data_IF_476916029913
#
_entry.id   IF_476916029913
#
_cell.length_a   1.000
_cell.length_b   1.000
_cell.length_c   1.000
_cell.angle_alpha   90.00
_cell.angle_beta   90.00
_cell.angle_gamma   90.00
#
_symmetry.space_group_name_H-M   'P 1'
#
loop_
_entity.id
_entity.type
_entity.pdbx_description
1 polymer ?
#
# COMPACT_ATOMS: atom_id res chain seq x y z
N UNK A 1 29.44 5.39 -27.34
CA UNK A 1 28.22 4.71 -27.42
C UNK A 1 28.22 4.48 -25.77
N UNK A 2 26.85 4.63 -25.76
CA UNK A 2 26.66 4.54 -24.49
C UNK A 2 26.31 2.74 -23.97
N UNK A 3 26.76 2.42 -22.59
CA UNK A 3 26.07 0.88 -22.59
C UNK A 3 24.98 1.18 -22.01
N UNK A 4 23.63 1.08 -22.54
CA UNK A 4 22.65 0.86 -21.50
C UNK A 4 22.01 -0.03 -22.23
N UNK A 5 20.99 -0.84 -21.37
CA UNK A 5 20.15 -2.06 -21.74
C UNK A 5 18.75 -2.18 -22.54
N UNK A 6 18.28 -0.53 -21.80
CA UNK A 6 16.81 -0.40 -22.85
C UNK A 6 16.89 1.33 -22.38
N UNK A 7 16.04 1.59 -23.69
CA UNK A 7 15.88 3.40 -23.89
C UNK A 7 14.67 3.37 -24.52
N UNK A 8 13.86 4.10 -23.39
CA UNK A 8 12.59 4.95 -24.09
C UNK A 8 12.43 5.97 -24.54
N UNK A 9 12.08 5.98 -25.98
CA UNK A 9 12.10 7.45 -26.44
C UNK A 9 10.68 7.90 -26.69
N UNK A 10 10.39 9.08 -27.21
CA UNK A 10 8.82 9.52 -27.70
C UNK A 10 8.15 8.94 -26.81
N UNK A 11 8.67 9.82 -25.27
CA UNK A 11 7.59 9.72 -24.35
C UNK A 11 7.19 11.07 -23.77
N UNK A 12 6.04 11.18 -22.57
CA UNK A 12 6.45 12.66 -21.60
C UNK A 12 6.81 11.97 -20.52
N UNK A 13 7.44 12.56 -19.80
CA UNK A 13 7.59 12.28 -18.38
C UNK A 13 6.74 12.77 -17.31
N UNK A 14 6.19 12.19 -16.43
CA UNK A 14 6.04 13.25 -15.10
C UNK A 14 7.05 12.60 -14.45
N UNK A 15 8.26 13.14 -13.43
CA UNK A 15 8.86 12.77 -12.64
C UNK A 15 8.77 12.26 -11.16
N UNK A 16 7.76 12.97 -10.61
CA UNK A 16 7.17 13.51 -9.76
C UNK A 16 8.40 14.13 -8.54
N UNK A 17 9.17 14.98 -8.53
CA UNK A 17 9.91 15.51 -8.46
C UNK A 17 9.31 17.17 -8.93
N UNK A 18 9.09 18.07 -7.85
CA UNK A 18 8.92 19.37 -7.96
C UNK A 18 7.28 19.46 -8.35
N UNK A 19 6.48 18.63 -8.09
CA UNK A 19 5.32 18.77 -8.47
C UNK A 19 4.89 17.45 -9.38
N UNK A 20 4.38 17.84 -10.65
CA UNK A 20 4.34 16.47 -11.61
C UNK A 20 5.86 16.64 -11.88
N UNK A 21 6.62 17.06 -11.71
CA UNK A 21 8.21 17.23 -12.54
C UNK A 21 7.76 16.92 -13.98
N UNK A 22 6.97 17.85 -14.74
CA UNK A 22 6.84 17.24 -15.71
C UNK A 22 8.11 17.30 -16.98
N UNK A 23 8.31 16.22 -18.22
CA UNK A 23 9.05 16.78 -19.44
C UNK A 23 8.71 15.98 -20.66
N UNK A 24 8.59 17.19 -21.64
CA UNK A 24 7.93 16.97 -23.12
C UNK A 24 8.77 16.28 -23.64
N UNK A 25 8.26 16.03 -24.60
CA UNK A 25 9.44 14.57 -26.14
C UNK A 25 10.74 14.37 -25.17
N UNK A 26 10.35 13.29 -24.60
CA UNK A 26 12.03 13.08 -23.92
C UNK A 26 11.85 11.35 -23.96
N UNK A 27 13.34 11.13 -23.55
CA UNK A 27 13.50 9.70 -23.47
C UNK A 27 14.13 9.88 -21.98
N UNK A 28 14.35 8.38 -21.88
CA UNK A 28 14.35 7.48 -20.57
C UNK A 28 15.47 6.19 -20.94
N UNK A 29 16.43 6.24 -20.10
CA UNK A 29 17.29 5.18 -20.14
C UNK A 29 17.49 4.19 -18.88
N UNK A 30 17.88 3.06 -18.91
CA UNK A 30 18.18 2.00 -17.98
C UNK A 30 19.44 0.79 -18.26
N UNK A 31 19.92 1.15 -17.10
CA UNK A 31 21.26 -0.55 -16.78
C UNK A 31 21.14 -0.62 -15.48
N UNK A 32 21.50 -1.90 -15.61
CA UNK A 32 21.10 -2.85 -14.75
C UNK A 32 20.33 -2.64 -13.92
N UNK A 33 18.78 -2.51 -14.23
CA UNK A 33 17.90 -2.21 -13.60
C UNK A 33 17.54 -0.62 -13.04
N UNK A 34 18.17 0.19 -12.89
CA UNK A 34 18.36 1.36 -12.72
C UNK A 34 18.06 2.29 -13.65
N UNK A 35 17.62 3.77 -13.33
CA UNK A 35 17.61 4.67 -14.28
C UNK A 35 19.08 5.47 -14.75
N UNK A 36 19.72 5.27 -15.49
CA UNK A 36 20.79 5.58 -15.89
C UNK A 36 20.98 7.58 -16.54
N UNK A 37 19.62 7.70 -17.02
CA UNK A 37 19.44 8.71 -17.64
C UNK A 37 18.49 9.00 -17.70
N UNK A 38 17.89 10.08 -17.90
CA UNK A 38 16.55 11.04 -18.93
C UNK A 38 17.08 12.55 -18.81
N UNK A 39 16.37 12.88 -20.19
CA UNK A 39 16.40 13.83 -20.73
C UNK A 39 15.14 14.54 -21.86
N UNK A 40 15.20 15.68 -22.47
CA UNK A 40 15.29 16.01 -24.15
C UNK A 40 15.27 14.68 -24.80
N UNK A 41 14.38 14.37 -25.42
CA UNK A 41 14.77 13.33 -26.93
C UNK A 41 15.65 12.99 -27.61
N UNK A 42 16.03 14.78 -28.24
CA UNK A 42 16.73 15.21 -29.17
C UNK A 42 18.49 15.30 -28.40
N UNK A 43 18.32 15.38 -27.16
CA UNK A 43 19.36 15.21 -26.40
C UNK A 43 20.13 13.88 -25.82
N UNK A 44 19.06 12.65 -26.62
CA UNK A 44 19.08 11.38 -26.32
C UNK A 44 20.79 10.84 -26.83
N UNK A 45 21.80 10.24 -26.08
CA UNK A 45 23.10 10.13 -26.37
C UNK A 45 23.10 8.54 -27.41
N UNK A 46 23.85 8.60 -28.11
CA UNK A 46 23.82 6.70 -28.77
C UNK A 46 24.13 6.09 -28.05
N UNK A 47 23.11 4.91 -28.52
CA UNK A 47 24.04 3.91 -27.03
C UNK A 47 23.13 2.24 -28.25
N UNK A 48 23.62 1.64 -27.77
CA UNK A 48 23.76 0.30 -28.56
C UNK A 48 22.13 -0.84 -27.81
N UNK A 49 21.35 0.06 -26.78
CA UNK A 49 20.04 -0.36 -26.22
C UNK A 49 19.36 -0.70 -26.70
N UNK A 50 18.55 -1.96 -26.15
CA UNK A 50 17.10 -2.50 -27.24
C UNK A 50 16.45 -0.83 -26.72
N UNK A 51 15.46 -0.45 -27.90
CA UNK A 51 14.71 0.38 -27.91
C UNK A 51 13.34 0.50 -28.11
N UNK A 52 12.90 0.90 -27.45
CA UNK A 52 11.30 1.07 -27.31
C UNK A 52 10.53 2.03 -27.62
N UNK A 53 9.88 2.69 -28.81
CA UNK A 53 9.06 3.57 -28.71
C UNK A 53 7.79 3.61 -27.85
N UNK A 54 7.44 4.79 -27.17
CA UNK A 54 6.87 4.81 -26.25
C UNK A 54 5.23 5.51 -27.12
N UNK A 55 5.50 6.30 -28.01
CA UNK A 55 4.53 6.69 -29.22
C UNK A 55 3.88 7.98 -28.59
N UNK A 56 4.19 8.70 -27.70
CA UNK A 56 3.93 10.16 -27.76
C UNK A 56 3.20 9.86 -26.03
N UNK A 57 3.35 8.69 -25.54
CA UNK A 57 2.30 8.38 -24.24
C UNK A 57 3.55 8.83 -23.22
N UNK A 58 2.31 9.10 -21.81
CA UNK A 58 3.02 10.01 -20.87
C UNK A 58 3.88 8.00 -19.84
N UNK A 59 4.88 8.91 -19.47
CA UNK A 59 5.54 7.51 -18.74
C UNK A 59 5.51 8.42 -16.77
N UNK A 60 5.12 7.78 -15.86
CA UNK A 60 5.19 7.76 -14.38
C UNK A 60 6.47 7.08 -13.81
N UNK A 61 6.76 7.47 -12.28
CA UNK A 61 7.21 6.12 -11.57
C UNK A 61 6.14 5.01 -11.59
N UNK A 62 6.15 3.64 -11.48
CA UNK A 62 5.43 2.55 -11.02
C UNK A 62 4.72 3.19 -10.11
N UNK A 63 2.76 2.75 -10.35
CA UNK A 63 2.42 2.97 -8.39
C UNK A 63 2.90 2.24 -7.35
N UNK A 64 2.62 2.32 -6.33
CA UNK A 64 2.50 1.99 -5.31
C UNK A 64 1.57 2.12 -4.43
N UNK A 65 1.12 0.74 -4.13
CA UNK A 65 0.09 0.74 -3.34
C UNK A 65 0.53 0.19 -1.74
N UNK A 66 0.94 1.56 -0.76
CA UNK A 66 1.50 1.16 0.64
C UNK A 66 0.59 0.41 1.62
N UNK A 67 -0.42 -0.08 1.53
CA UNK A 67 -1.32 -0.40 2.48
C UNK A 67 -2.03 -1.33 2.23
N UNK A 68 -2.27 -3.24 2.24
CA UNK A 68 -3.02 -4.22 1.92
C UNK A 68 -3.34 -5.12 2.69
N UNK A 69 -4.14 -5.76 2.57
CA UNK A 69 -4.63 -7.23 3.17
C UNK A 69 -5.01 -8.49 2.23
N UNK A 70 -4.77 -7.77 1.11
CA UNK A 70 -4.99 -8.43 -0.07
C UNK A 70 -4.47 -10.36 -0.20
N UNK A 71 -3.90 -10.63 0.77
CA UNK A 71 -3.62 -11.92 1.10
C UNK A 71 -4.26 -12.49 2.36
N UNK A 72 -5.38 -13.22 1.68
CA UNK A 72 -6.94 -13.67 2.80
C UNK A 72 -7.14 -14.90 2.04
N UNK A 73 -8.19 -16.24 2.24
CA UNK A 73 -8.87 -16.64 1.94
C UNK A 73 -10.13 -16.05 2.59
N UNK A 74 -11.47 -17.02 1.34
CA UNK A 74 -12.86 -16.43 1.81
C UNK A 74 -13.51 -15.42 0.69
N UNK A 75 -14.63 -14.70 1.21
CA UNK A 75 -14.86 -13.60 0.84
C UNK A 75 -15.71 -13.07 2.00
N UNK A 76 -16.16 -11.72 1.91
CA UNK A 76 -17.95 -11.62 2.73
C UNK A 76 -19.02 -11.12 2.25
N UNK A 77 -19.23 -11.37 1.10
CA UNK A 77 -20.19 -10.92 -0.04
C UNK A 77 -21.85 -11.21 0.56
N UNK A 78 -21.29 -12.11 1.39
CA UNK A 78 -22.73 -13.15 2.24
C UNK A 78 -23.24 -12.13 3.47
N UNK A 79 -22.30 -11.69 3.94
CA UNK A 79 -22.62 -10.32 4.88
C UNK A 79 -22.53 -9.02 4.68
N UNK A 80 -21.95 -8.75 3.57
CA UNK A 80 -22.46 -7.33 2.53
C UNK A 80 -24.15 -7.44 2.33
N UNK A 81 -24.37 -8.79 1.85
CA UNK A 81 -25.54 -8.71 1.19
C UNK A 81 -26.99 -8.92 2.43
N UNK A 82 -26.24 -9.49 3.67
CA UNK A 82 -26.51 -9.92 4.91
C UNK A 82 -27.18 -8.40 5.81
N UNK A 83 -26.06 -7.64 5.31
CA UNK A 83 -26.28 -6.09 6.43
C UNK A 83 -27.34 -5.36 5.20
N UNK A 84 -27.03 -5.15 3.82
CA UNK A 84 -28.53 -4.35 3.25
C UNK A 84 -29.57 -4.77 3.19
N UNK A 85 -30.17 -6.16 3.97
CA UNK A 85 -31.03 -6.92 3.91
C UNK A 85 -31.42 -6.82 5.31
N UNK A 86 -31.08 -5.76 6.12
CA UNK A 86 -31.32 -5.47 7.29
C UNK A 86 -31.13 -6.01 8.92
N UNK A 87 -29.79 -7.40 8.54
CA UNK A 87 -28.78 -7.68 9.57
C UNK A 87 -28.54 -6.98 10.56
N UNK A 88 -28.72 -7.08 11.91
CA UNK A 88 -27.70 -6.17 12.72
C UNK A 88 -26.57 -6.72 12.69
N UNK A 89 -25.45 -5.75 13.21
CA UNK A 89 -24.13 -6.15 13.43
C UNK A 89 -24.23 -7.71 14.79
N UNK A 90 -25.09 -7.97 15.60
CA UNK A 90 -24.98 -8.77 16.53
C UNK A 90 -25.45 -9.90 15.55
N UNK A 91 -26.52 -9.71 14.59
CA UNK A 91 -26.94 -11.03 13.80
C UNK A 91 -25.78 -11.67 13.31
N UNK A 92 -25.22 -10.45 12.14
CA UNK A 92 -23.32 -11.04 11.63
C UNK A 92 -22.74 -11.56 12.70
N UNK A 93 -22.26 -10.93 13.52
CA UNK A 93 -21.38 -11.79 14.37
C UNK A 93 -21.80 -13.19 14.91
N UNK A 94 -23.20 -13.04 15.64
CA UNK A 94 -23.80 -14.27 16.16
C UNK A 94 -23.73 -15.95 15.17
N UNK A 95 -23.81 -15.20 13.89
CA UNK A 95 -23.54 -16.38 12.51
C UNK A 95 -22.11 -16.02 11.87
N UNK A 96 -21.12 -15.63 12.92
CA UNK A 96 -19.31 -15.87 12.87
C UNK A 96 -19.09 -15.22 11.36
N UNK A 97 -19.58 -14.21 11.15
CA UNK A 97 -19.22 -13.13 10.52
C UNK A 97 -18.14 -12.03 11.30
N UNK A 98 -17.98 -11.05 10.32
CA UNK A 98 -16.85 -10.36 10.93
C UNK A 98 -15.46 -10.38 10.14
N UNK A 99 -14.24 -9.78 11.01
CA UNK A 99 -13.02 -10.27 10.47
C UNK A 99 -12.97 -11.60 11.19
N UNK A 100 -13.25 -12.07 11.91
CA UNK A 100 -13.10 -14.03 12.53
C UNK A 100 -13.55 -14.64 11.41
N UNK A 101 -14.71 -14.25 10.54
CA UNK A 101 -15.20 -15.05 9.32
C UNK A 101 -13.71 -15.15 8.60
N UNK A 102 -13.17 -14.47 8.18
CA UNK A 102 -11.74 -13.79 7.04
C UNK A 102 -10.71 -14.84 8.41
N UNK A 103 -10.40 -14.69 9.31
CA UNK A 103 -9.32 -15.50 10.32
C UNK A 103 -9.69 -16.92 10.19
N UNK A 104 -11.07 -17.55 10.23
CA UNK A 104 -11.38 -19.21 10.25
C UNK A 104 -10.39 -19.67 8.97
N UNK A 105 -11.51 -19.22 7.41
CA UNK A 105 -10.78 -19.40 6.34
C UNK A 105 -9.72 -18.89 6.14
N UNK A 106 -8.73 -17.83 6.21
CA UNK A 106 -7.53 -17.84 6.43
C UNK A 106 -6.83 -18.82 6.92
N UNK A 107 -6.64 -19.19 8.21
CA UNK A 107 -6.29 -20.19 9.28
C UNK A 107 -6.54 -21.33 8.27
N UNK A 108 -7.67 -22.09 7.68
CA UNK A 108 -7.76 -22.88 7.18
C UNK A 108 -7.24 -23.89 5.65
N UNK A 109 -6.90 -22.05 5.29
CA UNK A 109 -6.65 -22.61 4.05
C UNK A 109 -4.43 -22.77 3.95
N UNK A 110 -4.59 -24.10 2.58
CA UNK A 110 -3.22 -24.04 2.81
C UNK A 110 -2.13 -22.98 1.70
N UNK A 111 -1.04 -22.71 2.01
CA UNK A 111 -0.16 -21.55 1.53
C UNK A 111 -0.34 -21.89 -0.34
N UNK A 112 -0.20 -22.88 -0.78
CA UNK A 112 -1.09 -22.43 -2.20
C UNK A 112 -2.22 -21.84 -2.58
N UNK A 113 -3.39 -22.28 -1.72
CA UNK A 113 -4.84 -22.05 -1.51
C UNK A 113 -4.73 -20.94 -1.86
N UNK A 114 -4.22 -20.05 -0.50
CA UNK A 114 -4.18 -18.95 0.18
C UNK A 114 -3.42 -17.99 -1.34
N UNK A 115 -2.23 -18.17 -2.16
CA UNK A 115 -1.36 -17.90 -3.07
C UNK A 115 -2.61 -17.79 -4.41
N UNK A 116 -3.37 -19.27 -4.80
CA UNK A 116 -4.38 -19.02 -5.48
C UNK A 116 -5.54 -17.73 -5.44
N UNK A 117 -6.16 -17.63 -4.61
CA UNK A 117 -7.06 -17.10 -4.05
C UNK A 117 -7.02 -15.18 -3.91
N UNK A 118 -5.56 -14.79 -3.71
CA UNK A 118 -4.49 -13.84 -3.59
C UNK A 118 -4.14 -12.87 -4.73
N UNK A 119 -3.67 -13.70 -6.09
CA UNK A 119 -2.94 -13.85 -7.37
C UNK A 119 -4.41 -12.71 -8.15
N UNK A 120 -5.85 -12.97 -8.13
CA UNK A 120 -6.37 -12.34 -9.11
C UNK A 120 -6.58 -11.05 -8.60
N UNK A 121 -6.22 -10.44 -7.29
CA UNK A 121 -6.70 -9.07 -6.61
C UNK A 121 -5.60 -8.47 -6.92
N UNK A 122 -4.24 -9.33 -6.81
CA UNK A 122 -2.64 -8.58 -7.61
C UNK A 122 -2.58 -8.52 -8.49
N UNK A 123 -2.64 -9.03 -9.16
CA UNK A 123 -3.06 -8.99 -11.02
C UNK A 123 -3.79 -7.70 -11.45
N UNK A 124 -5.33 -7.16 -10.55
CA UNK A 124 -5.60 -6.08 -11.19
C UNK A 124 -4.93 -4.74 -10.67
N UNK A 125 -4.43 -4.70 -9.78
CA UNK A 125 -2.94 -3.61 -9.58
C UNK A 125 -2.24 -3.77 -10.71
N UNK A 126 -1.79 -4.94 -10.83
CA UNK A 126 -0.73 -4.76 -11.73
C UNK A 126 -1.01 -4.10 -13.09
N UNK A 127 -1.74 -4.51 -13.29
CA UNK A 127 -2.88 -3.77 -14.76
C UNK A 127 -3.07 -2.57 -14.56
N UNK A 128 -2.77 -1.90 -13.67
CA UNK A 128 -3.03 -0.69 -12.99
C UNK A 128 -1.93 0.14 -13.35
N UNK A 129 -0.84 -0.66 -13.30
CA UNK A 129 0.65 -0.02 -13.72
C UNK A 129 1.24 -0.15 -11.90
N UNK A 130 0.83 -1.04 -10.81
CA UNK A 130 1.43 -1.02 -9.44
C UNK A 130 2.37 -2.18 -9.66
N UNK A 131 4.03 -1.11 -9.09
CA UNK A 131 5.26 -2.00 -9.72
C UNK A 131 5.59 -2.26 -7.51
N UNK A 132 4.98 -2.29 -6.95
CA UNK A 132 5.09 -2.11 -5.74
C UNK A 132 4.00 -2.37 -4.65
N UNK A 133 4.25 -3.19 -4.02
CA UNK A 133 3.31 -3.39 -2.94
C UNK A 133 3.17 -4.08 -1.55
N UNK A 134 2.75 -3.09 -0.78
CA UNK A 134 2.59 -3.62 0.72
C UNK A 134 1.43 -4.62 1.09
N UNK A 135 2.32 -6.11 1.59
CA UNK A 135 1.38 -6.76 2.12
C UNK A 135 1.29 -7.12 3.65
N UNK A 136 0.22 -6.78 4.12
CA UNK A 136 -0.34 -7.02 5.23
C UNK A 136 -0.65 -8.20 6.13
N UNK A 137 0.32 -9.25 7.14
CA UNK A 137 -0.56 -10.34 7.35
C UNK A 137 -1.95 -10.09 8.38
N UNK A 138 -2.25 -10.68 9.17
CA UNK A 138 -3.29 -10.15 10.19
C UNK A 138 -4.50 -10.76 10.39
N UNK A 139 -4.62 -11.76 9.08
CA UNK A 139 -6.00 -12.27 9.30
C UNK A 139 -5.26 -14.51 9.92
N UNK A 140 -4.40 -14.23 10.67
CA UNK A 140 -3.99 -15.63 11.35
C UNK A 140 -4.48 -15.50 12.72
N UNK A 141 -3.60 -14.40 13.07
CA UNK A 141 -3.87 -14.56 14.66
C UNK A 141 -3.49 -15.92 15.74
N UNK A 142 -2.11 -16.02 15.06
CA UNK A 142 -1.25 -17.28 15.49
C UNK A 142 0.12 -17.33 14.87
N UNK A 143 1.24 -17.99 15.30
CA UNK A 143 2.13 -17.54 14.92
C UNK A 143 2.61 -18.52 13.50
N UNK A 144 2.12 -19.64 13.44
CA UNK A 144 1.97 -20.33 12.39
C UNK A 144 1.05 -19.74 11.17
N UNK A 145 0.20 -19.11 10.85
CA UNK A 145 -0.59 -18.45 10.32
C UNK A 145 -0.24 -16.98 9.85
N UNK A 146 0.23 -16.29 10.62
CA UNK A 146 0.93 -15.32 10.47
C UNK A 146 2.12 -15.28 9.76
N UNK A 147 2.77 -16.48 10.12
CA UNK A 147 4.15 -16.86 8.93
C UNK A 147 3.90 -17.50 7.69
N UNK A 148 2.51 -17.79 7.45
CA UNK A 148 1.81 -18.74 6.12
C UNK A 148 1.68 -17.17 5.23
N UNK A 149 0.67 -16.32 5.87
CA UNK A 149 0.46 -15.24 5.35
C UNK A 149 1.24 -14.59 4.93
N UNK A 150 2.89 -14.36 5.37
CA UNK A 150 3.84 -13.20 5.50
C UNK A 150 4.51 -14.46 4.28
N UNK A 151 4.60 -15.83 4.10
CA UNK A 151 5.35 -16.78 3.35
C UNK A 151 4.60 -16.67 1.86
N UNK A 152 3.29 -16.40 1.77
CA UNK A 152 2.56 -15.88 0.48
C UNK A 152 2.67 -14.71 -0.17
N UNK A 153 2.92 -13.72 1.07
CA UNK A 153 3.30 -12.53 0.27
C UNK A 153 4.61 -12.23 -0.15
N UNK A 154 5.55 -12.87 0.14
CA UNK A 154 6.72 -13.11 -0.10
C UNK A 154 6.60 -13.82 -1.53
N UNK A 155 6.38 -14.80 -1.74
CA UNK A 155 5.88 -16.11 -3.03
C UNK A 155 5.28 -15.09 -4.24
N UNK A 156 4.61 -14.18 -3.85
CA UNK A 156 3.94 -13.16 -4.92
C UNK A 156 4.70 -12.42 -5.31
N UNK A 157 6.04 -12.27 -4.75
CA UNK A 157 6.88 -10.98 -5.39
C UNK A 157 7.87 -11.79 -6.23
N UNK A 158 8.44 -13.30 -5.78
CA UNK A 158 9.01 -14.07 -6.15
C UNK A 158 8.29 -14.74 -7.44
N UNK A 159 7.22 -15.05 -8.01
CA UNK A 159 6.27 -15.28 -8.92
C UNK A 159 5.90 -14.46 -9.55
N UNK A 160 5.40 -12.89 -9.72
CA UNK A 160 4.98 -12.10 -10.44
C UNK A 160 6.03 -10.91 -10.48
N UNK A 161 5.77 -10.24 -11.62
CA UNK A 161 6.77 -8.53 -11.69
C UNK A 161 6.51 -7.76 -10.45
N UNK A 162 6.44 -7.79 -9.35
CA UNK A 162 6.25 -6.55 -8.02
C UNK A 162 6.78 -7.04 -7.48
N UNK A 163 7.55 -5.66 -6.46
CA UNK A 163 8.19 -5.99 -5.09
C UNK A 163 7.11 -5.73 -4.70
N UNK A 164 7.55 -6.79 -3.34
CA UNK A 164 6.54 -6.94 -2.14
C UNK A 164 7.17 -6.32 -0.88
N UNK A 165 6.31 -5.44 -0.34
CA UNK A 165 6.73 -5.42 1.61
C UNK A 165 5.98 -6.19 2.19
N UNK A 166 6.40 -7.16 2.93
CA UNK A 166 5.51 -7.25 3.77
C UNK A 166 5.69 -6.67 5.65
N UNK A 167 4.77 -6.56 5.84
CA UNK A 167 3.86 -5.94 7.10
C UNK A 167 3.32 -7.15 8.46
N UNK A 168 4.51 -7.20 9.23
CA UNK A 168 3.98 -7.97 10.38
C UNK A 168 2.40 -7.34 11.14
N UNK A 169 1.10 -7.91 11.19
CA UNK A 169 0.10 -7.00 11.52
C UNK A 169 -0.49 -8.02 12.86
N UNK A 170 -0.12 -8.87 13.75
CA UNK A 170 -0.42 -10.08 14.64
C UNK A 170 -1.19 -9.16 15.15
N UNK A 171 -1.06 -7.62 15.64
CA UNK A 171 -2.23 -6.94 16.92
C UNK A 171 -3.38 -6.60 15.91
N UNK A 172 -3.80 -7.22 14.53
CA UNK A 172 -4.91 -6.52 13.88
C UNK A 172 -6.05 -6.58 15.22
N UNK A 173 -6.84 -7.70 15.40
CA UNK A 173 -7.80 -8.26 16.32
C UNK A 173 -7.49 -9.18 17.68
N UNK A 174 -8.14 -9.65 18.43
CA UNK A 174 -8.05 -10.27 19.62
C UNK A 174 -8.71 -11.68 18.79
N UNK A 175 -7.37 -12.54 19.02
CA UNK A 175 -8.37 -14.05 18.72
C UNK A 175 -9.02 -14.85 19.59
N UNK A 176 -10.46 -15.55 19.33
CA UNK A 176 -11.33 -16.17 20.57
C UNK A 176 -10.56 -16.78 21.81
N UNK A 177 -9.33 -17.60 21.05
CA UNK A 177 -8.75 -18.31 22.39
C UNK A 177 -8.09 -17.43 23.60
N UNK A 178 -8.08 -15.97 23.34
CA UNK A 178 -7.82 -14.73 23.82
C UNK A 178 -8.68 -14.11 24.62
N UNK A 179 -10.31 -14.29 24.56
CA UNK A 179 -11.42 -13.63 24.39
C UNK A 179 -10.84 -13.13 25.99
N UNK A 180 -11.31 -11.65 26.63
CA UNK A 180 -10.52 -11.18 27.76
C UNK A 180 -9.39 -11.31 28.45
N UNK A 181 -8.57 -11.83 27.63
CA UNK A 181 -6.85 -11.74 28.00
C UNK A 181 -6.29 -10.81 26.75
N UNK A 182 -6.23 -9.82 26.14
CA UNK A 182 -5.86 -8.42 25.30
C UNK A 182 -4.56 -8.75 26.04
N UNK A 183 -3.75 -8.37 27.28
CA UNK A 183 -2.69 -8.48 27.57
C UNK A 183 -1.70 -9.62 27.57
N UNK A 184 -2.37 -10.60 27.72
CA UNK A 184 -1.46 -11.97 27.15
C UNK A 184 -1.15 -12.19 26.28
N UNK A 185 -2.27 -11.87 24.81
CA UNK A 185 -1.98 -11.85 23.46
C UNK A 185 -0.90 -11.02 23.02
N UNK A 186 -0.88 -10.00 23.68
CA UNK A 186 0.37 -8.84 23.42
C UNK A 186 1.86 -9.68 23.79
N UNK A 187 1.47 -9.72 24.84
CA UNK A 187 2.41 -10.29 24.99
C UNK A 187 3.04 -11.40 24.14
N UNK A 188 2.46 -12.53 24.00
CA UNK A 188 2.87 -13.94 23.16
C UNK A 188 3.52 -13.35 21.87
N UNK A 189 2.75 -12.30 21.31
CA UNK A 189 2.90 -11.57 19.60
C UNK A 189 4.31 -10.63 20.22
N UNK A 190 4.63 -9.92 21.09
CA UNK A 190 6.26 -9.29 21.60
C UNK A 190 7.57 -10.62 22.03
N UNK A 191 6.79 -11.40 22.97
CA UNK A 191 8.00 -12.14 23.19
C UNK A 191 8.71 -13.56 22.43
N UNK A 192 7.14 -13.99 21.96
CA UNK A 192 7.65 -15.43 21.04
C UNK A 192 7.01 -14.87 19.37
N UNK A 193 5.71 -14.30 18.80
CA UNK A 193 5.47 -14.34 17.57
C UNK A 193 6.68 -13.24 16.46
N UNK A 194 6.59 -12.30 17.30
CA UNK A 194 7.42 -11.32 16.52
C UNK A 194 8.71 -11.95 16.15
N UNK A 195 9.59 -12.30 17.18
CA UNK A 195 11.22 -12.74 17.22
C UNK A 195 11.25 -13.42 16.23
N UNK A 196 10.38 -14.62 16.33
CA UNK A 196 10.23 -16.21 15.58
C UNK A 196 10.47 -15.78 14.11
N UNK A 197 9.16 -14.84 13.56
CA UNK A 197 8.71 -14.37 12.17
C UNK A 197 9.89 -13.20 11.38
N UNK A 198 10.61 -12.39 12.88
CA UNK A 198 11.73 -11.58 12.46
C UNK A 198 12.90 -12.50 12.13
N UNK A 199 12.93 -13.16 12.73
CA UNK A 199 14.13 -14.15 12.87
C UNK A 199 14.01 -15.45 11.42
N UNK A 200 12.71 -15.44 10.82
CA UNK A 200 12.88 -16.33 9.91
C UNK A 200 12.87 -15.23 8.26
N UNK A 201 13.08 -14.03 8.76
CA UNK A 201 13.05 -12.90 7.35
C UNK A 201 11.79 -12.82 6.60
N UNK A 202 10.97 -12.64 7.50
CA UNK A 202 9.40 -12.61 6.91
C UNK A 202 8.99 -11.07 7.15
N UNK A 203 9.16 -10.20 7.81
CA UNK A 203 8.92 -9.05 8.42
C UNK A 203 9.71 -7.89 7.81
N UNK A 204 9.05 -7.12 6.82
CA UNK A 204 9.63 -5.89 6.54
C UNK A 204 9.63 -4.59 7.86
N UNK A 205 8.28 -4.57 8.34
CA UNK A 205 7.78 -3.43 9.24
C UNK A 205 6.52 -4.49 9.94
N UNK A 206 6.17 -3.15 11.31
CA UNK A 206 5.25 -3.94 12.01
C UNK A 206 3.96 -3.20 12.80
N UNK A 207 2.84 -3.64 12.40
CA UNK A 207 1.69 -2.69 12.68
C UNK A 207 0.73 -3.39 13.45
N UNK A 208 0.14 -2.53 14.09
CA UNK A 208 -1.14 -2.59 15.04
C UNK A 208 -2.85 -2.07 14.37
N UNK A 209 -3.27 -2.55 15.24
CA UNK A 209 -5.10 -1.89 15.14
C UNK A 209 -5.51 -0.84 16.32
N UNK A 210 -4.67 0.14 16.45
CA UNK A 210 -5.02 0.75 17.91
C UNK A 210 -6.09 1.64 17.44
N UNK A 211 -7.67 1.10 18.69
CA UNK A 211 -8.89 1.42 18.30
C UNK A 211 -9.19 0.97 19.52
N UNK A 212 -10.68 1.26 19.77
CA UNK A 212 -11.72 0.83 20.68
C UNK A 212 -11.83 -0.20 20.71
N UNK A 213 -12.30 -0.78 19.75
CA UNK A 213 -12.51 -2.48 19.08
C UNK A 213 -11.27 -3.21 18.64
N UNK A 214 -10.06 -2.75 18.73
CA UNK A 214 -8.98 -3.31 18.69
C UNK A 214 -7.82 -3.59 19.84
N UNK A 215 -6.75 -2.62 20.09
CA UNK A 215 -5.31 -2.12 21.16
C UNK A 215 -5.49 -0.95 21.72
N UNK A 216 -5.47 -0.81 22.69
CA UNK A 216 -5.42 0.43 23.40
C UNK A 216 -4.30 0.59 23.10
N UNK A 217 -3.56 2.08 23.21
CA UNK A 217 -2.63 3.07 23.19
C UNK A 217 -1.09 2.36 23.75
N UNK A 218 -1.59 1.65 24.99
CA UNK A 218 -0.60 1.29 25.92
C UNK A 218 0.01 0.03 25.47
N UNK A 219 -0.82 -1.16 24.50
CA UNK A 219 -0.59 -2.70 24.02
C UNK A 219 0.03 -2.11 22.76
N UNK A 220 -0.51 -1.30 21.90
CA UNK A 220 0.15 -1.09 21.22
C UNK A 220 2.00 -0.31 21.17
N UNK A 221 1.86 0.26 22.48
CA UNK A 221 3.39 0.51 22.80
C UNK A 221 4.32 -0.52 23.22
N UNK A 222 3.63 -1.32 23.63
CA UNK A 222 4.37 -2.49 24.06
C UNK A 222 4.58 -3.35 22.02
N UNK A 223 4.16 -3.31 21.47
CA UNK A 223 4.32 -4.03 20.38
C UNK A 223 5.28 -2.99 19.75
N UNK A 224 5.40 -2.07 19.59
CA UNK A 224 6.54 -0.92 18.61
C UNK A 224 7.34 -1.10 19.31
N UNK A 225 7.29 -1.29 21.15
CA UNK A 225 9.25 -1.52 21.99
C UNK A 225 9.72 -2.82 21.82
N UNK A 226 8.82 -3.94 20.87
CA UNK A 226 9.44 -5.16 20.24
C UNK A 226 10.17 -4.57 19.19
N UNK A 227 9.66 -3.88 18.45
CA UNK A 227 9.73 -4.23 17.11
C UNK A 227 10.86 -3.09 16.95
N UNK A 228 11.73 -1.75 17.81
CA UNK A 228 12.58 -1.42 18.22
C UNK A 228 13.53 -2.66 18.63
N UNK A 229 13.24 -3.46 19.14
CA UNK A 229 14.40 -3.97 20.15
C UNK A 229 14.90 -5.07 18.92
N UNK A 230 14.38 -5.15 17.74
CA UNK A 230 14.60 -5.78 16.63
C UNK A 230 15.00 -5.17 15.30
N UNK A 231 15.21 -3.65 15.25
CA UNK A 231 15.17 -2.99 14.43
C UNK A 231 14.18 -2.98 13.52
N UNK A 232 13.35 -3.20 13.27
CA UNK A 232 12.28 -3.19 12.25
C UNK A 232 11.53 -1.93 12.94
N UNK A 233 10.96 -1.04 11.44
CA UNK A 233 10.50 -0.14 11.45
C UNK A 233 9.00 -0.41 11.95
N UNK A 234 7.79 0.83 11.98
CA UNK A 234 6.60 0.41 12.59
C UNK A 234 5.77 1.56 12.19
N UNK A 235 4.24 0.58 11.70
CA UNK A 235 3.09 2.00 10.99
C UNK A 235 2.14 1.16 12.05
N UNK A 236 0.88 2.14 11.71
CA UNK A 236 -0.29 1.95 12.60
C UNK A 236 -1.48 2.46 11.75
N UNK A 237 -2.78 1.40 12.08
CA UNK A 237 -4.04 2.02 11.73
C UNK A 237 -4.08 2.58 12.63
N UNK A 238 -4.29 3.83 12.54
CA UNK A 238 -4.90 5.02 13.50
C UNK A 238 -5.89 6.05 13.29
N UNK A 239 -6.63 6.28 14.26
CA UNK A 239 -7.86 7.19 14.38
C UNK A 239 -8.60 6.66 13.38
N UNK A 240 -9.16 5.38 13.00
CA UNK A 240 -10.00 5.41 12.08
C UNK A 240 -11.72 5.50 12.63
N UNK A 241 -12.08 5.08 14.02
CA UNK A 241 -13.30 5.02 14.74
C UNK A 241 -13.40 6.07 15.82
N UNK A 242 -11.93 6.49 16.64
CA UNK A 242 -11.94 7.04 17.37
C UNK A 242 -10.45 7.96 17.58
N UNK A 243 -10.41 9.09 18.15
CA UNK A 243 -9.03 9.23 18.73
C UNK A 243 -8.67 9.32 19.96
N UNK A 244 -7.46 8.12 19.41
CA UNK A 244 -6.92 7.51 20.79
C UNK A 244 -5.14 8.23 21.15
N UNK A 245 -5.00 9.04 20.07
CA UNK A 245 -3.61 9.18 20.26
C UNK A 245 -2.62 8.28 19.62
N UNK A 246 -2.95 7.58 18.60
CA UNK A 246 -2.35 6.42 18.01
C UNK A 246 -1.17 7.34 16.80
N UNK A 247 -1.85 8.03 16.05
CA UNK A 247 -0.87 8.67 15.20
C UNK A 247 0.31 9.50 15.71
N UNK A 248 -0.09 10.31 17.15
CA UNK A 248 1.01 10.86 17.62
C UNK A 248 1.88 9.91 18.35
N UNK A 249 1.09 8.67 19.03
CA UNK A 249 2.32 7.20 19.57
C UNK A 249 3.01 6.78 18.11
N UNK A 250 2.41 6.23 16.76
CA UNK A 250 3.79 6.04 16.08
C UNK A 250 4.76 6.77 15.61
N UNK A 251 4.49 8.26 15.25
CA UNK A 251 4.77 9.05 15.27
C UNK A 251 6.42 9.40 16.20
N UNK A 252 6.40 9.39 17.09
CA UNK A 252 7.01 9.11 18.60
C UNK A 252 7.89 8.14 18.50
N UNK A 253 7.74 6.84 17.94
CA UNK A 253 8.19 5.79 17.58
C UNK A 253 9.30 5.95 16.36
N UNK A 254 9.29 6.92 15.50
CA UNK A 254 9.74 7.24 13.76
C UNK A 254 9.35 6.34 12.82
N UNK A 255 8.02 5.86 13.30
CA UNK A 255 7.14 5.33 12.67
C UNK A 255 7.32 5.41 11.10
N UNK A 256 6.89 5.06 10.08
CA UNK A 256 6.83 4.92 8.73
C UNK A 256 5.72 5.95 8.58
N UNK A 257 4.20 5.20 8.97
CA UNK A 257 3.07 6.10 8.48
C UNK A 257 1.86 5.57 9.53
N UNK A 258 0.60 6.61 9.27
CA UNK A 258 -0.63 6.01 10.34
C UNK A 258 -1.13 6.49 9.05
N UNK A 259 -2.13 5.42 9.24
CA UNK A 259 -3.20 5.12 8.23
C UNK A 259 -4.22 5.00 8.83
N UNK A 260 -5.54 6.08 7.90
CA UNK A 260 -6.84 6.04 8.04
C UNK A 260 -7.13 7.19 8.37
N UNK A 261 -6.90 7.87 10.13
CA UNK A 261 -6.69 8.93 9.82
C UNK A 261 -8.36 9.85 10.40
N UNK A 262 -9.43 9.69 10.13
CA UNK A 262 -10.50 10.06 10.13
C UNK A 262 -10.57 10.88 11.32
N UNK A 263 -10.49 10.48 12.45
CA UNK A 263 -10.32 11.26 14.08
C UNK A 263 -9.30 11.63 14.40
N UNK A 264 -8.38 12.11 13.18
CA UNK A 264 -6.51 12.32 13.65
C UNK A 264 -6.97 13.99 14.40
N UNK A 265 -6.48 14.21 15.52
CA UNK A 265 -6.09 15.13 16.42
C UNK A 265 -5.43 16.12 15.54
N UNK A 266 -4.93 17.72 16.03
CA UNK A 266 -4.29 18.64 15.80
C UNK A 266 -2.73 18.21 16.36
N UNK A 267 -3.21 17.67 17.65
CA UNK A 267 -1.42 17.07 18.38
C UNK A 267 -0.90 16.08 17.52
N UNK A 268 -1.92 15.00 16.30
CA UNK A 268 -1.22 14.21 16.46
C UNK A 268 -0.77 14.93 14.67
N UNK A 269 -1.76 15.60 13.99
CA UNK A 269 -0.82 16.30 12.69
C UNK A 269 0.28 16.91 13.06
N UNK A 270 0.56 17.71 14.19
CA UNK A 270 2.12 18.37 14.62
C UNK A 270 2.81 17.04 14.77
N UNK A 271 2.49 16.14 15.41
CA UNK A 271 3.43 14.95 15.61
C UNK A 271 4.25 14.30 14.57
N UNK A 272 2.99 14.01 13.37
CA UNK A 272 3.26 13.41 11.79
C UNK A 272 4.55 14.81 11.70
N UNK A 273 3.90 15.60 11.64
CA UNK A 273 4.98 16.75 10.65
C UNK A 273 6.41 16.74 11.44
N UNK A 274 6.21 16.73 12.59
CA UNK A 274 7.67 16.55 13.19
C UNK A 274 8.34 15.53 13.05
N UNK A 275 7.97 14.20 13.09
CA UNK A 275 8.73 12.94 12.86
C UNK A 275 8.82 12.86 11.66
N UNK A 276 8.53 13.35 10.53
CA UNK A 276 8.10 12.88 8.95
C UNK A 276 7.29 11.65 8.63
N UNK A 277 6.20 11.37 9.72
CA UNK A 277 5.62 10.06 9.34
C UNK A 277 4.72 10.77 8.39
N UNK A 278 4.41 9.67 7.50
CA UNK A 278 2.97 9.52 6.06
C UNK A 278 1.88 9.03 6.53
N UNK A 279 0.47 9.96 6.55
CA UNK A 279 -0.20 9.97 6.59
C UNK A 279 -1.16 9.26 5.50
N UNK A 280 -1.68 7.80 5.40
CA UNK A 280 -1.81 7.06 4.58
C UNK A 280 -3.40 7.55 4.28
N UNK A 281 -3.54 8.01 3.48
CA UNK A 281 -5.70 8.01 3.20
C UNK A 281 -6.21 6.38 2.81
N UNK A 282 -7.39 6.15 3.47
CA UNK A 282 -7.89 4.92 2.81
C UNK A 282 -9.10 5.37 1.91
N UNK A 283 -9.34 5.96 0.99
CA UNK A 283 -11.09 6.12 0.77
C UNK A 283 -11.56 4.93 0.32
N UNK A 284 -11.08 3.60 -0.11
CA UNK A 284 -11.81 2.83 -0.25
C UNK A 284 -12.84 2.05 1.15
N UNK A 285 -12.00 2.18 2.40
CA UNK A 285 -12.27 1.85 3.63
C UNK A 285 -13.72 3.02 4.09
N UNK A 286 -13.47 4.10 3.88
CA UNK A 286 -14.37 5.35 3.95
C UNK A 286 -15.55 5.05 3.20
N UNK A 287 -15.66 4.63 1.96
CA UNK A 287 -16.55 4.65 1.26
C UNK A 287 -17.65 3.87 1.42
N UNK A 288 -16.74 2.34 1.44
CA UNK A 288 -17.49 1.11 2.04
C UNK A 288 -18.39 0.67 2.68
N UNK A 289 -17.76 1.33 3.52
CA UNK A 289 -18.05 1.90 5.33
C UNK A 289 -19.05 2.98 5.83
N UNK A 290 -19.78 3.53 4.93
CA UNK A 290 -20.25 4.35 4.81
C UNK A 290 -19.78 5.83 5.66
N UNK A 291 -18.73 6.03 6.16
CA UNK A 291 -18.26 6.84 7.16
C UNK A 291 -18.61 8.54 6.21
N UNK A 292 -19.01 9.08 7.45
CA UNK A 292 -18.92 10.69 7.54
C UNK A 292 -18.05 11.76 7.80
N UNK A 293 -17.13 10.88 9.21
CA UNK A 293 -15.88 11.87 9.34
C UNK A 293 -14.82 12.07 8.38
N UNK A 294 -14.45 13.33 8.01
CA UNK A 294 -13.56 12.93 7.33
C UNK A 294 -12.18 13.09 7.41
N UNK A 295 -10.78 12.71 7.31
CA UNK A 295 -10.19 13.19 7.66
C UNK A 295 -9.38 14.35 7.54
N UNK A 296 -8.26 15.31 8.15
CA UNK A 296 -7.91 16.64 8.50
C UNK A 296 -6.99 16.84 7.09
N UNK A 297 -7.36 16.70 5.97
CA UNK A 297 -6.66 16.87 4.42
C UNK A 297 -5.95 18.27 4.84
N UNK A 298 -6.98 19.25 4.91
CA UNK A 298 -6.01 20.99 5.51
C UNK A 298 -5.62 20.71 6.10
N UNK A 299 -5.41 20.02 7.56
CA UNK A 299 -4.65 20.51 8.76
C UNK A 299 -3.22 19.80 8.17
N UNK A 300 -2.88 17.90 7.73
CA UNK A 300 -2.42 17.60 7.39
C UNK A 300 -1.37 19.01 6.04
N UNK A 301 -2.14 19.09 5.33
CA UNK A 301 -1.52 19.81 4.13
C UNK A 301 -1.10 20.83 4.48
N UNK A 302 -1.39 21.75 5.43
CA UNK A 302 -0.71 23.25 6.49
C UNK A 302 0.26 23.13 6.81
N UNK A 303 0.49 21.49 7.82
CA UNK A 303 1.70 21.27 7.96
C UNK A 303 2.46 20.88 7.36
N UNK A 304 2.72 20.00 6.13
CA UNK A 304 3.38 19.66 5.63
C UNK A 304 3.55 18.28 5.40
N UNK A 305 2.72 17.38 6.22
CA UNK A 305 2.46 15.98 6.31
C UNK A 305 2.55 15.61 4.85
N UNK A 306 3.15 14.62 4.50
CA UNK A 306 3.23 13.86 3.16
C UNK A 306 2.16 12.97 3.33
N UNK A 307 1.29 13.05 2.44
CA UNK A 307 -0.02 12.05 2.14
C UNK A 307 -0.27 11.82 1.15
N UNK A 308 -0.36 9.81 1.72
CA UNK A 308 -0.18 8.93 0.53
C UNK A 308 -1.72 8.62 -0.25
N UNK A 309 -1.99 8.01 -0.69
CA UNK A 309 -3.34 6.96 -1.02
C UNK A 309 -3.04 5.70 -1.64
N UNK A 310 -3.92 4.79 -1.21
CA UNK A 310 -3.88 3.16 -1.06
C UNK A 310 -5.26 2.95 -1.41
N UNK A 311 -5.22 1.35 -1.55
CA UNK A 311 -6.51 0.85 -1.90
C UNK A 311 -7.22 0.67 -0.38
N UNK A 312 -6.47 -0.07 0.35
CA UNK A 312 -6.62 -1.04 1.38
C UNK A 312 -7.09 -2.28 0.94
N UNK A 313 -6.69 -3.02 0.38
CA UNK A 313 -7.43 -3.86 -0.22
C UNK A 313 -7.39 -4.64 0.30
N UNK A 314 -8.63 -5.21 1.09
CA UNK A 314 -8.96 -6.52 1.94
C UNK A 314 -10.91 -6.58 1.91
N UNK A 315 -10.83 -8.22 2.27
CA UNK A 315 -12.66 -8.72 2.47
C UNK A 315 -13.44 -7.78 3.08
N UNK A 316 -13.19 -7.01 3.97
CA UNK A 316 -13.86 -6.47 5.23
C UNK A 316 -14.71 -5.36 4.88
N UNK A 317 -13.62 -4.37 4.81
CA UNK A 317 -13.84 -2.82 5.18
C UNK A 317 -13.68 -1.80 3.43
N UNK A 318 -12.24 -2.22 2.47
CA UNK A 318 -12.43 -2.03 1.51
C UNK A 318 -11.59 -3.34 0.59
N UNK A 319 -13.02 -3.75 -0.58
CA UNK A 319 -12.78 -4.81 -1.29
C UNK A 319 -12.54 -4.41 -2.76
N UNK A 320 -11.45 -3.52 -3.17
CA UNK A 320 -11.00 -2.21 -3.45
C UNK A 320 -9.38 -2.97 -4.59
N UNK A 321 -9.66 -2.63 -5.67
CA UNK A 321 -9.16 -3.46 -6.28
C UNK A 321 -7.85 -2.86 -7.35
N UNK A 322 -8.49 -1.65 -7.29
CA UNK A 322 -8.15 -0.73 -7.73
C UNK A 322 -7.61 0.96 -7.68
N UNK A 323 -6.06 0.93 -7.45
CA UNK A 323 -5.15 2.51 -7.28
C UNK A 323 -5.61 3.62 -8.17
N UNK A 324 -5.81 3.88 -8.92
CA UNK A 324 -6.22 4.68 -9.89
C UNK A 324 -7.95 5.02 -9.43
N UNK A 325 -9.00 4.24 -9.02
CA UNK A 325 -9.79 4.39 -8.30
C UNK A 325 -9.94 5.28 -6.87
N UNK A 326 -8.90 4.60 -5.98
CA UNK A 326 -8.84 5.35 -4.72
C UNK A 326 -8.34 6.76 -4.89
N UNK A 327 -7.09 6.87 -6.05
CA UNK A 327 -6.82 8.50 -6.08
C UNK A 327 -7.79 9.35 -6.76
N UNK A 328 -8.85 8.77 -7.81
CA UNK A 328 -10.18 9.51 -7.65
C UNK A 328 -10.83 9.84 -6.94
N UNK A 329 -11.09 8.69 -5.46
CA UNK A 329 -11.91 8.89 -4.59
C UNK A 329 -11.11 9.87 -3.68
N UNK A 330 -9.90 10.02 -3.42
CA UNK A 330 -9.61 11.04 -2.45
C UNK A 330 -9.42 12.35 -2.80
N UNK A 331 -9.52 12.22 -4.33
CA UNK A 331 -9.96 13.58 -5.18
C UNK A 331 -11.54 14.15 -4.80
N UNK A 332 -11.83 12.78 -5.19
CA UNK A 332 -13.86 13.61 -5.02
C UNK A 332 -14.50 13.64 -3.42
N UNK A 333 -13.60 12.74 -2.68
CA UNK A 333 -14.53 12.61 -1.25
C UNK A 333 -13.50 13.39 -0.58
N UNK A 334 -12.46 14.04 -0.27
CA UNK A 334 -11.59 14.55 0.03
C UNK A 334 -10.60 15.89 -0.46
N UNK A 335 -11.03 16.35 -1.34
CA UNK A 335 -10.63 17.63 -2.41
C UNK A 335 -9.01 17.26 -2.34
N UNK A 336 -8.08 16.57 -2.72
CA UNK A 336 -7.60 16.10 -2.67
C UNK A 336 -7.13 16.52 -4.49
N UNK A 337 -6.03 17.42 -4.60
CA UNK A 337 -5.75 17.60 -6.09
C UNK A 337 -5.31 16.32 -6.74
N UNK A 338 -5.37 16.19 -8.01
CA UNK A 338 -5.09 15.29 -8.83
C UNK A 338 -3.25 15.28 -8.89
N UNK A 339 -2.52 15.96 -8.46
CA UNK A 339 -0.95 15.97 -8.16
C UNK A 339 -0.80 15.05 -6.64
N UNK A 340 -1.58 15.93 -5.90
CA UNK A 340 -1.42 15.26 -4.41
C UNK A 340 -1.91 13.49 -4.41
N UNK A 341 -2.89 13.16 -5.29
CA UNK A 341 -3.50 12.10 -5.22
C UNK A 341 -2.11 10.87 -5.89
N UNK A 342 -1.66 11.79 -7.47
CA UNK A 342 -0.29 10.89 -7.87
C UNK A 342 1.09 10.94 -7.09
N UNK A 343 1.35 12.26 -6.23
CA UNK A 343 2.04 11.77 -5.30
C UNK A 343 2.02 10.98 -4.06
N UNK A 344 0.63 10.64 -3.72
CA UNK A 344 0.01 10.22 -2.83
C UNK A 344 0.36 8.65 -3.13
N UNK A 345 -0.02 8.08 -4.47
CA UNK A 345 0.13 6.45 -5.05
C UNK A 345 1.77 6.94 -5.77
N UNK A 346 2.74 7.29 -5.63
CA UNK A 346 4.08 7.33 -6.04
C UNK A 346 5.39 7.58 -5.01
N UNK A 347 5.50 8.87 -4.98
CA UNK A 347 6.52 8.68 -3.95
C UNK A 347 6.51 9.10 -2.63
N UNK A 348 4.89 9.80 -2.30
CA UNK A 348 4.52 9.75 -0.67
C UNK A 348 4.50 8.33 -0.24
N UNK A 349 3.72 7.28 -1.29
CA UNK A 349 3.62 6.26 -0.88
C UNK A 349 5.05 4.72 -0.48
N UNK A 350 6.21 5.36 -1.61
CA UNK A 350 7.40 5.01 -1.68
C UNK A 350 8.45 5.46 -0.22
N UNK A 351 7.47 6.73 0.42
CA UNK A 351 8.46 7.60 1.74
C UNK A 351 7.33 6.11 2.96
N UNK A 352 6.00 5.88 2.73
CA UNK A 352 4.97 5.10 3.54
C UNK A 352 6.07 3.97 3.93
N UNK A 353 6.68 3.15 3.14
CA UNK A 353 7.48 2.19 3.18
C UNK A 353 8.97 2.04 3.31
N UNK A 354 9.56 3.45 3.56
CA UNK A 354 10.85 3.66 3.56
C UNK A 354 11.89 3.61 2.26
N UNK A 355 10.59 3.49 1.16
CA UNK A 355 11.75 3.09 -0.12
C UNK A 355 12.03 4.40 -0.91
N UNK A 356 11.77 5.22 -0.26
CA UNK A 356 11.94 7.22 -1.14
C UNK A 356 13.29 7.35 -1.46
N UNK A 357 14.06 6.65 -1.34
CA UNK A 357 15.56 6.54 -2.03
C UNK A 357 15.79 5.55 -3.42
N UNK A 358 14.83 4.40 -3.27
CA UNK A 358 15.16 3.77 -4.01
C UNK A 358 14.03 3.62 -5.31
N UNK A 359 12.50 4.26 -4.76
CA UNK A 359 11.34 4.22 -6.11
C UNK A 359 10.50 5.06 -5.91
N UNK A 360 9.58 5.06 -6.28
CA UNK A 360 8.53 6.72 -6.23
C UNK A 360 8.72 7.94 -7.30
N UNK A 361 9.66 7.96 -7.50
CA UNK A 361 10.19 8.95 -8.46
C UNK A 361 10.85 8.83 -9.39
N UNK A 362 10.95 9.21 -10.51
CA UNK A 362 12.15 8.93 -11.96
C UNK A 362 13.17 10.50 -11.71
N UNK A 363 14.15 9.29 -10.69
CA UNK A 363 15.90 9.99 -10.57
C UNK A 363 16.90 9.33 -10.75
N UNK A 364 17.62 9.95 -11.30
CA UNK A 364 18.90 8.58 -12.23
C UNK A 364 19.44 8.28 -10.54
N UNK A 365 19.75 6.75 -10.91
CA UNK A 365 20.36 5.95 -9.79
C UNK A 365 19.15 5.16 -9.09
N UNK A 366 17.91 5.77 -9.16
CA UNK A 366 17.07 5.02 -8.52
C UNK A 366 16.66 3.72 -9.13
N UNK A 367 15.85 2.87 -8.75
CA UNK A 367 15.55 1.48 -9.70
C UNK A 367 14.61 1.96 -10.98
N UNK A 368 14.68 1.56 -11.95
CA UNK A 368 13.96 1.58 -13.41
C UNK A 368 12.46 1.06 -12.72
N UNK A 369 11.34 1.09 -12.05
CA UNK A 369 10.11 0.81 -12.12
C UNK A 369 9.02 1.63 -12.54
N UNK A 370 8.44 1.90 -13.73
CA UNK A 370 8.16 2.77 -14.92
C UNK A 370 6.07 2.56 -14.67
N UNK A 371 5.55 3.53 -14.98
CA UNK A 371 4.12 3.19 -16.22
C UNK A 371 4.14 3.68 -16.83
N UNK A 372 3.68 3.54 -18.32
CA UNK A 372 3.23 3.68 -19.41
C UNK A 372 1.48 4.40 -19.58
N UNK A 373 1.74 5.56 -19.75
CA UNK A 373 -0.03 5.69 -19.92
C UNK A 373 -0.83 6.53 -21.58
N UNK A 374 -1.75 6.00 -21.79
CA UNK A 374 -2.57 6.46 -22.56
C UNK A 374 -3.55 7.60 -22.18
N UNK A 375 -2.78 8.53 -21.92
CA UNK A 375 -3.25 10.05 -21.24
C UNK A 375 -2.70 10.97 -21.76
N UNK A 376 -3.57 12.08 -22.01
CA UNK A 376 -3.00 13.61 -22.13
C UNK A 376 -2.42 14.32 -21.30
N UNK A 377 -2.85 13.79 -19.80
CA UNK A 377 -1.53 15.06 -18.88
C UNK A 377 -1.87 13.89 -17.79
N UNK A 378 -0.56 13.85 -16.60
CA UNK A 378 -0.71 13.51 -15.46
C UNK A 378 -2.20 13.42 -14.63
N UNK A 379 -3.08 14.69 -14.93
CA UNK A 379 -3.99 14.49 -13.89
C UNK A 379 -5.43 13.75 -14.12
N UNK A 380 -4.99 13.04 -16.04
CA UNK A 380 -6.11 12.75 -16.49
C UNK A 380 -6.12 10.62 -15.43
N UNK A 381 -4.85 10.52 -14.96
CA UNK A 381 -4.72 9.33 -13.90
C UNK A 381 -5.96 9.26 -12.32
N UNK A 382 -5.91 10.43 -12.05
CA UNK A 382 -7.09 10.59 -10.85
C UNK A 382 -8.72 11.51 -11.01
N UNK A 383 -8.93 11.38 -12.54
CA UNK A 383 -9.80 11.85 -12.99
C UNK A 383 -10.96 10.64 -13.40
N UNK A 384 -11.34 9.69 -14.13
CA UNK A 384 -11.74 8.88 -14.56
C UNK A 384 -11.99 8.22 -13.78
N UNK A 385 -13.12 7.62 -13.85
CA UNK A 385 -13.55 6.61 -12.95
C UNK A 385 -13.90 5.79 -13.32
N UNK A 386 -13.46 4.07 -13.04
CA UNK A 386 -13.28 2.75 -13.37
C UNK A 386 -12.75 2.64 -14.89
N UNK A 387 -11.48 3.75 -15.31
CA UNK A 387 -10.74 3.32 -16.47
C UNK A 387 -9.09 3.01 -15.99
N UNK A 388 -8.76 2.30 -16.89
CA UNK A 388 -7.64 1.81 -17.34
C UNK A 388 -6.64 2.26 -17.74
N UNK A 389 -5.83 3.53 -18.36
CA UNK A 389 -4.95 3.71 -19.49
C UNK A 389 -3.82 3.26 -19.51
N UNK A 390 -3.55 2.28 -18.83
CA UNK A 390 -2.01 1.65 -18.79
C UNK A 390 -1.80 0.50 -19.76
N UNK A 391 -0.49 1.00 -20.71
CA UNK A 391 -0.30 0.63 -21.58
C UNK A 391 1.10 -0.42 -22.11
N UNK A 392 1.61 0.14 -20.81
CA UNK A 392 3.15 -0.76 -20.49
C UNK A 392 3.83 -0.25 -19.35
N UNK A 393 4.38 -1.39 -19.13
CA UNK A 393 4.90 -0.99 -16.94
C UNK A 393 6.60 -1.66 -17.38
N UNK A 394 7.31 -1.19 -16.80
CA UNK A 394 8.45 -1.17 -16.55
C UNK A 394 9.16 -1.82 -14.74
N UNK A 395 9.36 -2.76 -14.88
CA UNK A 395 9.77 -3.34 -13.29
C UNK A 395 11.09 -4.01 -13.47
N UNK A 396 12.17 -3.39 -12.31
CA UNK A 396 13.50 -3.99 -12.59
C UNK A 396 14.32 -3.98 -13.72
N UNK A 397 13.90 -2.88 -14.34
CA UNK A 397 14.65 -2.12 -15.60
C UNK A 397 14.02 -3.44 -16.85
N UNK A 398 12.92 -4.26 -16.77
CA UNK A 398 12.61 -4.77 -17.82
C UNK A 398 11.32 -4.41 -18.80
N UNK A 399 10.89 -4.15 -19.93
CA UNK A 399 9.65 -3.45 -20.51
C UNK A 399 8.57 -5.12 -20.65
N UNK A 400 7.21 -4.66 -19.78
CA UNK A 400 6.34 -5.88 -20.34
C UNK A 400 4.92 -4.82 -20.85
N UNK A 401 3.85 -6.10 -21.25
CA UNK A 401 2.86 -5.24 -21.32
C UNK A 401 2.27 -5.67 -20.17
N UNK A 402 1.19 -4.89 -19.54
CA UNK A 402 0.48 -5.32 -18.73
C UNK A 402 -0.27 -6.30 -18.33
N UNK A 403 -0.45 -7.11 -17.48
CA UNK A 403 -0.79 -8.22 -17.14
C UNK A 403 -2.48 -8.24 -17.35
N UNK A 404 -3.02 -8.31 -18.11
CA UNK A 404 -4.77 -8.64 -17.50
C UNK A 404 -5.42 -9.94 -17.55
N UNK A 405 -4.50 -10.89 -17.83
CA UNK A 405 -4.49 -12.25 -17.31
C UNK A 405 -3.54 -12.98 -16.42
N UNK A 406 -4.63 -13.98 -15.66
CA UNK A 406 -4.12 -15.06 -14.89
C UNK A 406 -2.80 -16.00 -16.08
N UNK A 407 -1.56 -16.14 -15.15
CA UNK A 407 -0.89 -17.18 -15.48
C UNK A 407 -1.81 -18.41 -15.92
N UNK A 408 -1.33 -19.12 -17.15
CA UNK A 408 -2.46 -20.48 -16.82
C UNK A 408 -1.87 -21.61 -16.14
#
# INVERSE_FOLDING_TARGET
MQDWDLVIHNVHLATMEHGYGELLDAAIAVKDGRIAWFGPGDELPASGAVLQDGQGCWLTPGLIDCHTHIVHAGNRSDEFEARLNGASYEDISRAGGGIMSTVRATRAASDDELLRQSLPRVLALLAEGVTTLEIKSGYGLTADSEAKMLRVARRIGQTLPVSVRTTFLGAHALPPEYAGQADAYIELLCAQMLPRLAGDGLVDAVDAFCERIGFTPAQTERVFAAARALNLPVKLHAEQLSDLGGAALVAKYGGLSADHLEFLSEEGVAAMAQHGTVAVLLPGAYYFLRETQQPPVAALRAAGVPMAVSTDCNPGTSPMTSLLLAMNMACTLWRLTPQEALAGATCHAARALGLQHETGSLVVGKRADFALWRIARPADLAYALGLNPCAGVVHGGVWRTPVVSLPD
#
